data_IF_554053836966
#
_entry.id   IF_554053836966
#
_cell.length_a   1.000
_cell.length_b   1.000
_cell.length_c   1.000
_cell.angle_alpha   90.00
_cell.angle_beta   90.00
_cell.angle_gamma   90.00
#
_symmetry.space_group_name_H-M   'P 1'
#
loop_
_entity.id
_entity.type
_entity.pdbx_description
1 polymer ?
#
# COMPACT_ATOMS: atom_id res chain seq x y z
N UNK A 1 17.97 -27.10 -4.70
CA UNK A 1 18.36 -28.12 -4.09
C UNK A 1 17.92 -28.95 -3.38
N UNK A 2 17.11 -30.39 -3.55
CA UNK A 2 16.42 -31.26 -2.46
C UNK A 2 16.75 -32.03 -2.29
N UNK A 3 18.31 -31.97 -1.52
CA UNK A 3 18.91 -32.96 -0.90
C UNK A 3 18.31 -33.02 0.77
N UNK A 4 18.36 -31.74 1.12
CA UNK A 4 18.33 -31.70 2.69
C UNK A 4 16.44 -31.73 3.06
N UNK A 5 15.67 -31.87 1.83
CA UNK A 5 14.26 -31.70 2.10
C UNK A 5 13.62 -32.78 3.03
N UNK A 6 14.01 -34.06 2.54
CA UNK A 6 13.44 -35.56 3.29
C UNK A 6 14.23 -35.68 4.27
N UNK A 7 15.89 -35.55 4.30
CA UNK A 7 16.40 -36.07 5.62
C UNK A 7 15.74 -35.58 6.95
N UNK A 8 15.23 -33.99 6.98
CA UNK A 8 14.93 -33.78 8.28
C UNK A 8 13.20 -34.00 8.51
N UNK A 9 13.19 -34.47 7.86
CA UNK A 9 11.39 -35.33 7.74
C UNK A 9 11.20 -37.06 8.20
N UNK A 10 12.72 -37.44 8.42
CA UNK A 10 12.83 -38.60 8.86
C UNK A 10 12.33 -38.46 10.46
N UNK A 11 11.82 -39.30 10.91
CA UNK A 11 11.07 -39.36 12.59
C UNK A 11 9.97 -38.37 12.81
N UNK A 12 9.81 -37.72 11.89
CA UNK A 12 8.55 -36.73 12.04
C UNK A 12 7.22 -37.29 12.11
N UNK A 13 6.08 -37.10 12.85
CA UNK A 13 4.55 -38.23 12.68
C UNK A 13 4.11 -36.97 11.46
N UNK A 14 3.50 -38.21 10.37
CA UNK A 14 2.82 -37.68 9.20
C UNK A 14 1.90 -35.91 9.71
N UNK A 15 1.55 -36.53 10.94
CA UNK A 15 0.10 -35.20 11.17
C UNK A 15 1.16 -33.85 11.64
N UNK A 16 2.36 -33.47 12.25
CA UNK A 16 3.10 -32.48 11.99
C UNK A 16 3.67 -32.45 10.69
N UNK A 17 3.68 -33.32 9.93
CA UNK A 17 4.37 -32.94 8.30
C UNK A 17 3.47 -32.49 7.73
N UNK A 18 1.90 -33.14 7.74
CA UNK A 18 0.62 -32.73 7.22
C UNK A 18 0.62 -31.05 8.05
N UNK A 19 0.74 -30.26 8.94
CA UNK A 19 0.67 -29.30 9.57
C UNK A 19 1.64 -28.10 9.34
N UNK A 20 3.19 -28.61 8.96
CA UNK A 20 3.66 -27.89 8.10
C UNK A 20 3.55 -27.50 6.92
N UNK A 21 2.80 -28.35 5.98
CA UNK A 21 2.48 -28.33 4.59
C UNK A 21 1.24 -26.85 4.49
N UNK A 22 0.39 -27.24 5.45
CA UNK A 22 -0.72 -26.28 5.50
C UNK A 22 -0.07 -25.21 5.63
N UNK A 23 0.53 -24.68 7.02
CA UNK A 23 1.77 -23.34 7.38
C UNK A 23 2.29 -22.80 6.17
N UNK A 24 2.88 -23.61 5.58
CA UNK A 24 3.83 -23.60 4.46
C UNK A 24 2.96 -22.58 3.12
N UNK A 25 1.74 -23.11 2.92
CA UNK A 25 0.29 -22.96 1.97
C UNK A 25 -0.46 -21.77 2.58
N UNK A 26 -0.20 -21.16 3.93
CA UNK A 26 -0.80 -20.32 4.14
C UNK A 26 0.04 -19.00 3.87
N UNK A 27 1.51 -19.19 4.52
CA UNK A 27 2.56 -18.18 4.23
C UNK A 27 2.89 -17.78 2.90
N UNK A 28 2.52 -18.67 1.96
CA UNK A 28 2.58 -18.36 0.77
C UNK A 28 0.89 -17.26 0.06
N UNK A 29 0.02 -18.04 0.70
CA UNK A 29 -1.13 -17.23 0.39
C UNK A 29 -0.81 -15.62 1.27
N UNK A 30 -0.49 -16.14 2.20
CA UNK A 30 -0.18 -14.06 3.00
C UNK A 30 0.93 -13.32 1.96
N UNK A 31 1.93 -13.83 1.44
CA UNK A 31 2.73 -13.16 0.52
C UNK A 31 2.26 -12.59 -0.71
N UNK A 32 1.43 -13.54 -1.39
CA UNK A 32 0.80 -13.16 -2.59
C UNK A 32 -0.30 -11.81 -2.18
N UNK A 33 -0.60 -12.08 -1.14
CA UNK A 33 -1.82 -11.17 -0.26
C UNK A 33 -0.81 -9.81 -0.46
N UNK A 34 0.52 -9.76 0.40
CA UNK A 34 0.82 -9.14 0.79
C UNK A 34 1.55 -8.03 -0.83
N UNK A 35 2.15 -8.75 -1.63
CA UNK A 35 2.88 -8.37 -2.65
C UNK A 35 1.54 -7.70 -3.68
N UNK A 36 0.54 -8.70 -3.46
CA UNK A 36 -0.89 -7.37 -4.52
C UNK A 36 -1.42 -5.83 -3.55
N UNK A 37 -1.00 -6.20 -2.29
CA UNK A 37 -1.40 -5.04 -1.03
C UNK A 37 -0.06 -4.09 -1.39
N UNK A 38 1.35 -4.13 -1.55
CA UNK A 38 2.20 -3.22 -2.07
C UNK A 38 2.33 -2.63 -3.37
N UNK A 39 1.27 -3.73 -4.44
CA UNK A 39 1.60 -3.20 -5.73
C UNK A 39 0.48 -2.04 -5.51
N UNK A 40 -0.48 -2.32 -4.60
CA UNK A 40 -1.61 -1.37 -4.79
C UNK A 40 -1.55 0.10 -3.59
N UNK A 41 -0.66 0.03 -3.16
CA UNK A 41 0.30 1.14 -2.64
C UNK A 41 1.17 2.03 -3.10
N UNK A 42 2.23 1.28 -4.00
CA UNK A 42 2.66 1.96 -4.61
C UNK A 42 2.20 2.98 -5.88
N UNK A 43 1.16 2.20 -6.50
CA UNK A 43 0.09 2.80 -7.33
C UNK A 43 -0.39 3.79 -7.01
N UNK A 44 -0.79 4.22 -5.87
CA UNK A 44 -1.70 5.02 -5.38
C UNK A 44 -1.26 6.02 -4.60
N UNK A 45 0.90 5.75 -4.34
CA UNK A 45 1.80 6.87 -4.34
C UNK A 45 2.18 7.41 -5.52
N UNK A 46 2.12 6.47 -6.36
CA UNK A 46 2.82 7.09 -7.61
C UNK A 46 1.53 8.64 -8.23
N UNK A 47 0.45 7.75 -7.73
CA UNK A 47 -0.65 8.78 -8.48
C UNK A 47 -0.92 10.15 -7.40
N UNK A 48 -0.42 9.75 -6.47
CA UNK A 48 -0.39 11.43 -5.41
C UNK A 48 0.79 11.97 -5.49
N UNK A 49 1.93 11.21 -6.00
CA UNK A 49 3.17 12.07 -6.11
C UNK A 49 3.23 12.47 -7.94
N UNK A 50 2.45 11.93 -8.30
CA UNK A 50 2.17 13.10 -10.05
C UNK A 50 0.92 14.36 -9.20
N UNK A 51 0.29 13.64 -8.30
CA UNK A 51 -0.82 15.20 -8.13
C UNK A 51 -0.32 16.49 -7.30
N UNK A 52 1.04 15.53 -6.59
CA UNK A 52 1.67 16.82 -5.65
C UNK A 52 2.55 17.22 -6.83
N UNK A 53 3.21 16.67 -7.44
CA UNK A 53 4.30 17.55 -8.98
C UNK A 53 2.97 18.42 -9.38
N UNK A 54 1.86 17.96 -10.08
CA UNK A 54 0.92 18.84 -10.33
C UNK A 54 0.97 20.29 -10.12
N UNK A 55 0.54 19.90 -8.38
CA UNK A 55 -0.24 21.13 -7.45
C UNK A 55 1.68 22.30 -7.22
N UNK A 56 2.55 21.15 -7.47
CA UNK A 56 3.75 22.18 -7.07
C UNK A 56 4.32 23.28 -8.47
N UNK A 57 3.82 21.93 -9.32
CA UNK A 57 4.37 23.05 -10.80
C UNK A 57 3.21 24.13 -11.00
N UNK A 58 1.72 23.64 -10.63
CA UNK A 58 0.66 24.93 -10.65
C UNK A 58 0.70 26.17 -9.60
N UNK A 59 1.91 25.82 -8.31
CA UNK A 59 2.22 27.03 -7.39
C UNK A 59 3.69 27.44 -7.69
N UNK A 60 4.39 26.95 -8.30
CA UNK A 60 5.53 27.12 -8.81
C UNK A 60 5.34 28.51 -9.89
N UNK A 61 4.52 28.19 -10.88
CA UNK A 61 4.09 29.38 -12.53
C UNK A 61 3.41 30.23 -11.52
N UNK A 62 2.37 30.24 -10.19
CA UNK A 62 1.63 31.75 -10.02
C UNK A 62 1.70 31.78 -8.57
N UNK A 63 2.16 33.21 -8.16
CA UNK A 63 1.66 33.90 -7.20
C UNK A 63 0.41 34.38 -7.31
N UNK A 64 -0.33 34.32 -8.37
CA UNK A 64 -1.73 34.55 -8.66
C UNK A 64 -2.65 33.04 -7.90
N UNK A 65 -2.54 31.65 -8.46
CA UNK A 65 -2.74 30.60 -8.28
C UNK A 65 -3.47 30.33 -6.68
N UNK A 66 -2.09 30.93 -5.51
CA UNK A 66 -1.91 31.09 -4.28
C UNK A 66 -3.03 32.01 -3.79
N UNK A 67 -3.24 33.59 -4.57
CA UNK A 67 -3.93 33.88 -4.07
C UNK A 67 -5.49 33.53 -4.41
N UNK A 68 -5.90 32.81 -5.07
CA UNK A 68 -7.34 32.16 -5.62
C UNK A 68 -7.32 31.15 -4.53
N UNK A 69 -6.68 30.48 -4.58
CA UNK A 69 -6.48 29.57 -3.10
C UNK A 69 -6.78 29.65 -1.79
N UNK A 70 -6.22 30.30 -1.56
CA UNK A 70 -6.65 31.98 -0.04
C UNK A 70 -7.72 32.11 -0.57
N UNK A 71 -8.35 33.39 -1.35
CA UNK A 71 -9.69 33.59 -1.59
C UNK A 71 -10.60 32.47 -1.25
N UNK A 72 -10.54 31.34 -2.06
CA UNK A 72 -11.54 30.46 -1.89
C UNK A 72 -11.61 29.54 -0.73
N UNK A 73 -10.61 29.15 0.11
CA UNK A 73 -10.46 28.99 1.51
C UNK A 73 -11.41 29.69 2.54
N UNK A 74 -10.77 31.14 2.54
CA UNK A 74 -11.82 32.14 3.00
C UNK A 74 -13.08 32.71 2.55
N UNK A 75 -13.63 32.07 1.22
CA UNK A 75 -14.98 31.88 1.18
C UNK A 75 -15.91 30.83 1.77
N UNK A 76 -15.68 29.87 2.51
CA UNK A 76 -16.35 28.91 3.04
C UNK A 76 -17.66 29.71 3.66
N UNK A 77 -18.52 28.93 3.03
CA UNK A 77 -19.89 29.37 3.81
C UNK A 77 -19.73 29.02 5.24
N UNK A 78 -20.07 30.22 5.98
CA UNK A 78 -20.50 30.11 7.14
C UNK A 78 -21.38 28.99 7.72
N UNK A 79 -21.46 28.43 8.67
CA UNK A 79 -22.37 27.79 9.18
C UNK A 79 -24.03 28.43 9.34
N UNK A 80 -24.67 28.43 8.55
CA UNK A 80 -26.09 29.42 9.05
C UNK A 80 -26.33 29.39 10.49
N UNK A 81 -25.79 30.25 11.21
CA UNK A 81 -26.81 30.53 12.59
C UNK A 81 -28.42 30.28 12.80
N UNK A 82 -28.45 29.09 13.50
CA UNK A 82 -29.47 28.61 13.65
C UNK A 82 -30.30 29.47 14.93
#
# INVERSE_FOLDING_TARGET
MSWAVEEWKEGISPRVLQKIHELESQVDKLRKERQQRQFQLESLEAALQKQKQKVTEALCLNPFHLVLLLQSLMKSPSPASL
#
